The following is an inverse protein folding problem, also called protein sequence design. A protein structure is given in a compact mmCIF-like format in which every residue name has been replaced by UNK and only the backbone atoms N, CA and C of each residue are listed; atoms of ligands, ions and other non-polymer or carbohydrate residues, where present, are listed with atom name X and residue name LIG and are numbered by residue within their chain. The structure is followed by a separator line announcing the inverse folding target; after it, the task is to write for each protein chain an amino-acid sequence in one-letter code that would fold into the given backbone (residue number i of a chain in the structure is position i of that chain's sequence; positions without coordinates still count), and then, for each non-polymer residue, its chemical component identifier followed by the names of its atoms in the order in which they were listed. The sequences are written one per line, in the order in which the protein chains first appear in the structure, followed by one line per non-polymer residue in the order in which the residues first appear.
data_IF_106624389676
#
_entry.id   IF_106624389676
#
_cell.length_a   1.000
_cell.length_b   1.000
_cell.length_c   1.000
_cell.angle_alpha   90.00
_cell.angle_beta   90.00
_cell.angle_gamma   90.00
#
_symmetry.space_group_name_H-M   'P 1'
#
loop_
_entity.id
_entity.type
_entity.pdbx_description
1 polymer ?
#
# COMPACT_ATOMS: atom_id res chain seq x y z
N UNK A 1 -9.11 5.46 13.08
CA UNK A 1 -8.94 4.73 13.65
C UNK A 1 -7.74 3.54 13.33
N UNK A 2 -7.73 2.96 11.74
CA UNK A 2 -6.86 2.49 11.25
C UNK A 2 -5.45 3.43 11.39
N UNK A 3 -5.73 4.28 10.87
CA UNK A 3 -3.92 4.86 10.22
C UNK A 3 -3.56 5.84 11.32
N UNK A 4 -4.52 5.50 12.38
CA UNK A 4 -3.63 5.99 13.47
C UNK A 4 -2.83 5.38 14.34
N UNK A 5 -2.57 4.21 14.14
CA UNK A 5 -1.49 3.49 14.32
C UNK A 5 -0.07 3.82 14.05
N UNK A 6 0.21 4.62 12.54
CA UNK A 6 1.52 5.38 12.30
C UNK A 6 1.13 6.74 13.59
N UNK A 7 2.45 7.35 12.79
CA UNK A 7 2.89 8.69 13.30
C UNK A 7 2.57 9.12 14.95
N UNK A 8 2.85 8.58 15.40
CA UNK A 8 2.91 8.71 17.08
C UNK A 8 3.74 9.72 17.79
N UNK A 9 3.94 10.58 18.97
CA UNK A 9 4.67 11.03 19.35
C UNK A 9 5.15 12.02 18.94
N UNK A 10 4.05 12.77 17.90
CA UNK A 10 5.25 13.52 17.11
C UNK A 10 6.13 13.18 15.93
N UNK A 11 6.33 11.67 15.88
CA UNK A 11 7.09 11.20 14.35
C UNK A 11 6.08 11.25 13.41
N UNK A 12 6.83 11.30 12.07
CA UNK A 12 6.61 10.99 10.94
C UNK A 12 6.01 9.71 10.92
N UNK A 13 4.92 9.61 9.65
CA UNK A 13 4.02 7.98 9.66
C UNK A 13 3.72 8.16 8.30
N UNK A 14 3.91 6.91 7.57
CA UNK A 14 3.19 6.49 6.26
C UNK A 14 2.18 5.15 6.47
N UNK A 15 0.74 5.53 5.81
CA UNK A 15 -0.21 4.82 5.53
C UNK A 15 -0.33 4.07 3.97
N UNK A 16 -0.18 3.44 3.43
CA UNK A 16 -0.75 2.86 2.29
C UNK A 16 -1.80 1.99 2.35
N UNK A 17 -3.18 2.17 1.40
CA UNK A 17 -4.10 1.55 0.55
C UNK A 17 -4.11 0.73 -0.47
N UNK A 18 -4.17 -0.29 -0.52
CA UNK A 18 -4.40 -0.95 -2.13
C UNK A 18 -5.94 -0.95 -2.21
N UNK A 19 -6.13 -0.24 -3.47
CA UNK A 19 -7.69 0.05 -3.86
C UNK A 19 -7.79 -0.67 -5.15
N UNK A 20 -8.94 -0.68 -5.59
CA UNK A 20 -9.46 -1.33 -6.65
C UNK A 20 -10.95 -0.44 -6.92
N UNK A 21 -11.22 -0.67 -8.00
CA UNK A 21 -12.21 0.50 -8.78
C UNK A 21 -13.29 0.71 -7.80
N UNK A 22 -13.71 -0.46 -7.19
CA UNK A 22 -14.91 -0.24 -6.11
C UNK A 22 -14.86 0.60 -5.32
N UNK A 23 -13.82 0.11 -4.44
CA UNK A 23 -13.27 1.11 -3.28
C UNK A 23 -12.31 2.41 -3.69
N UNK A 24 -12.13 2.96 -4.93
CA UNK A 24 -11.89 4.29 -5.29
C UNK A 24 -12.53 5.08 -5.24
N UNK A 25 -13.97 4.79 -5.41
CA UNK A 25 -15.41 6.00 -5.11
C UNK A 25 -15.38 5.85 -3.53
N UNK A 26 -14.22 5.22 -2.63
CA UNK A 26 -15.00 5.56 -1.02
C UNK A 26 -13.63 6.76 -1.30
N UNK A 27 -12.70 7.37 -1.99
CA UNK A 27 -11.66 8.35 -1.53
C UNK A 27 -12.15 9.67 -1.81
N UNK A 28 -12.99 10.23 -2.20
CA UNK A 28 -13.37 10.96 -2.28
C UNK A 28 -14.22 11.72 -0.47
N UNK A 29 -14.63 10.55 0.15
CA UNK A 29 -15.45 10.78 0.88
C UNK A 29 -14.64 11.14 2.30
N UNK A 30 -13.54 10.15 1.70
CA UNK A 30 -12.55 10.33 2.78
C UNK A 30 -11.29 11.21 2.78
N UNK A 31 -11.50 12.07 1.85
CA UNK A 31 -10.56 13.01 1.23
C UNK A 31 -11.15 14.80 1.94
N UNK A 32 -12.43 14.17 1.57
CA UNK A 32 -13.52 15.01 2.79
C UNK A 32 -13.13 15.80 4.20
N UNK A 33 -13.25 14.34 4.28
CA UNK A 33 -13.42 13.95 6.16
C UNK A 33 -12.17 14.32 6.54
N UNK A 34 -11.26 13.92 6.25
CA UNK A 34 -9.82 14.48 6.84
C UNK A 34 -9.05 15.78 6.03
N UNK A 35 -10.25 16.33 5.41
CA UNK A 35 -9.66 17.59 4.83
C UNK A 35 -8.58 18.40 3.58
N UNK A 36 -8.03 17.04 3.34
CA UNK A 36 -6.67 16.83 2.59
C UNK A 36 -6.94 16.15 1.53
N UNK A 37 -5.86 16.42 0.40
CA UNK A 37 -6.33 15.08 -0.88
C UNK A 37 -5.23 14.05 -0.52
N UNK A 38 -5.44 13.23 -1.19
CA UNK A 38 -4.67 12.24 -0.63
C UNK A 38 -3.86 11.73 -2.11
N UNK A 39 -2.55 11.69 -2.05
CA UNK A 39 -1.59 11.89 -3.38
C UNK A 39 -2.04 10.14 -4.19
N UNK A 40 -2.32 10.40 -4.96
CA UNK A 40 -2.39 9.07 -6.16
C UNK A 40 -0.82 9.12 -7.13
N UNK A 41 0.08 7.99 -6.72
CA UNK A 41 0.76 7.57 -7.42
C UNK A 41 0.99 6.33 -8.27
N UNK A 42 1.96 6.46 -9.29
CA UNK A 42 2.22 4.84 -9.71
C UNK A 42 3.53 4.15 -9.13
N UNK A 43 3.84 3.31 -9.29
CA UNK A 43 4.65 2.39 -8.27
C UNK A 43 6.01 2.94 -9.90
N UNK A 44 6.90 3.06 -9.51
CA UNK A 44 8.38 3.47 -10.57
C UNK A 44 8.70 2.08 -10.24
N UNK A 45 9.09 1.41 -11.80
CA UNK A 45 9.90 0.46 -12.03
C UNK A 45 11.63 0.25 -10.80
N UNK A 46 11.26 0.66 -10.43
CA UNK A 46 12.96 0.72 -8.93
C UNK A 46 12.29 0.01 -7.87
N UNK A 47 10.16 0.63 -7.75
CA UNK A 47 10.04 -0.30 -6.71
C UNK A 47 9.56 -1.49 -6.87
N UNK A 48 9.55 -2.19 -7.71
CA UNK A 48 9.50 -3.31 -7.87
C UNK A 48 10.95 -4.49 -8.42
N UNK A 49 10.85 -5.75 -7.24
CA UNK A 49 11.97 -6.46 -7.04
C UNK A 49 11.94 -7.78 -8.66
N UNK A 50 12.97 -7.61 -8.87
CA UNK A 50 13.30 -8.95 -10.02
C UNK A 50 12.33 -9.79 -9.60
N UNK A 51 11.85 -10.70 -10.73
CA UNK A 51 11.00 -12.10 -10.19
C UNK A 51 11.87 -13.04 -9.33
N UNK A 52 11.56 -13.04 -8.07
CA UNK A 52 12.14 -14.23 -7.43
C UNK A 52 11.53 -15.58 -8.02
N UNK A 53 12.74 -16.35 -8.01
CA UNK A 53 12.71 -17.55 -8.71
C UNK A 53 12.27 -18.39 -7.65
N UNK A 54 11.90 -19.37 -7.07
CA UNK A 54 12.04 -20.39 -6.36
C UNK A 54 12.63 -21.19 -6.57
N UNK A 55 13.63 -21.57 -5.74
CA UNK A 55 14.86 -22.15 -5.10
C UNK A 55 14.12 -23.60 -5.99
N UNK A 56 15.73 -24.42 -5.89
CA UNK A 56 15.11 -25.60 -6.17
C UNK A 56 14.91 -26.78 -5.43
N UNK A 57 14.61 -26.28 -3.95
CA UNK A 57 14.44 -26.96 -2.94
C UNK A 57 13.08 -26.76 -2.58
N UNK A 58 12.30 -25.19 -3.21
CA UNK A 58 11.06 -25.08 -2.66
C UNK A 58 10.34 -25.86 -4.05
N UNK A 59 10.86 -25.56 -5.19
CA UNK A 59 10.58 -26.43 -6.53
C UNK A 59 10.05 -28.20 -6.33
N UNK A 60 10.74 -28.68 -5.45
CA UNK A 60 11.01 -30.13 -4.96
C UNK A 60 10.28 -30.65 -3.89
N UNK A 61 9.87 -29.27 -2.94
CA UNK A 61 8.61 -29.47 -1.34
C UNK A 61 7.22 -29.61 -2.40
N UNK A 62 6.93 -29.00 -3.21
CA UNK A 62 5.88 -28.36 -3.66
C UNK A 62 5.20 -29.47 -5.25
N UNK A 63 6.11 -30.54 -4.98
CA UNK A 63 5.63 -31.24 -6.56
C UNK A 63 5.33 -32.81 -6.03
#
# INVERSE_FOLDING_TARGET
HRIGRTARAGAGGKAIALVDEASALCLEAIEKFIGQKIPVGWADDDLFLPEIKPTAEERRRYA
#
